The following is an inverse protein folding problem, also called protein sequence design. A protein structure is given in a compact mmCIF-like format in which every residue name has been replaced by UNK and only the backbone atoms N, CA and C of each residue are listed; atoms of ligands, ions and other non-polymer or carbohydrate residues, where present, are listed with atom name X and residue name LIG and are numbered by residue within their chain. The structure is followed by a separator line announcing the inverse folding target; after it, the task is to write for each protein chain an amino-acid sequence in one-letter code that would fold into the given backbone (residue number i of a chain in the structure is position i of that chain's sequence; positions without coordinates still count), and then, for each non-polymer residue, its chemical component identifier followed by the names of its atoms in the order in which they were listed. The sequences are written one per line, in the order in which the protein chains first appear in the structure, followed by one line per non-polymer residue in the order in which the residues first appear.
data_IF_624930324484
#
_entry.id   IF_624930324484
#
_cell.length_a   1.000
_cell.length_b   1.000
_cell.length_c   1.000
_cell.angle_alpha   90.00
_cell.angle_beta   90.00
_cell.angle_gamma   90.00
#
_symmetry.space_group_name_H-M   'P 1'
#
loop_
_entity.id
_entity.type
_entity.pdbx_description
1 polymer ?
#
# COMPACT_ATOMS: atom_id res chain seq x y z
N UNK A 1 -45.16 4.40 -5.88
CA UNK A 1 -43.58 4.56 -6.56
C UNK A 1 -43.79 3.24 -8.24
N UNK A 2 -43.84 3.38 -9.65
CA UNK A 2 -43.80 2.48 -10.02
C UNK A 2 -43.02 1.16 -9.64
N UNK A 3 -43.76 -0.14 -10.31
CA UNK A 3 -42.75 -1.36 -9.02
C UNK A 3 -41.80 -1.51 -10.53
N UNK A 4 -40.50 -1.49 -9.86
CA UNK A 4 -39.32 -1.96 -10.88
C UNK A 4 -39.34 -3.23 -11.91
N UNK A 5 -38.74 -3.36 -12.95
CA UNK A 5 -39.24 -4.50 -13.27
C UNK A 5 -38.21 -5.43 -13.46
N UNK A 6 -38.32 -6.82 -13.65
CA UNK A 6 -37.39 -7.86 -13.36
C UNK A 6 -35.92 -7.23 -13.29
N UNK A 7 -36.06 -6.75 -14.59
CA UNK A 7 -34.50 -6.83 -15.43
C UNK A 7 -33.88 -5.35 -14.89
N UNK A 8 -34.56 -4.27 -13.90
CA UNK A 8 -34.15 -3.26 -13.40
C UNK A 8 -33.22 -3.78 -11.86
N UNK A 9 -34.63 -4.36 -11.30
CA UNK A 9 -34.08 -5.29 -9.84
C UNK A 9 -32.69 -6.12 -10.55
N UNK A 10 -32.62 -6.76 -11.63
CA UNK A 10 -31.54 -7.30 -11.80
C UNK A 10 -30.02 -6.94 -11.83
N UNK A 11 -30.25 -5.56 -12.78
CA UNK A 11 -29.09 -4.60 -12.50
C UNK A 11 -28.44 -4.03 -11.34
N UNK A 12 -29.51 -3.48 -10.99
CA UNK A 12 -29.37 -2.59 -9.08
C UNK A 12 -28.80 -3.63 -8.24
N UNK A 13 -28.73 -5.01 -8.07
CA UNK A 13 -28.00 -6.11 -7.67
C UNK A 13 -27.01 -5.97 -8.01
N UNK A 14 -26.77 -5.62 -9.10
CA UNK A 14 -24.99 -6.35 -9.57
C UNK A 14 -24.57 -5.22 -9.47
N UNK A 15 -25.09 -3.56 -9.71
CA UNK A 15 -24.41 -2.48 -9.43
C UNK A 15 -23.99 -2.51 -7.89
N UNK A 16 -24.37 -3.14 -6.87
CA UNK A 16 -24.48 -3.19 -5.36
C UNK A 16 -23.65 -4.19 -4.98
N UNK A 17 -23.75 -5.35 -5.43
CA UNK A 17 -22.33 -6.48 -5.69
C UNK A 17 -20.96 -6.02 -5.91
N UNK A 18 -21.20 -5.35 -7.33
CA UNK A 18 -19.62 -4.56 -7.45
C UNK A 18 -19.19 -3.24 -6.24
N UNK A 19 -20.19 -2.44 -5.83
CA UNK A 19 -19.83 -1.19 -5.16
C UNK A 19 -19.15 -2.38 -3.91
N UNK A 20 -19.68 -3.25 -3.10
CA UNK A 20 -18.96 -4.11 -2.23
C UNK A 20 -17.68 -4.86 -2.42
N UNK A 21 -17.87 -5.08 -3.89
CA UNK A 21 -16.52 -5.16 -4.40
C UNK A 21 -14.85 -4.25 -4.37
N UNK A 22 -15.66 -3.33 -4.71
CA UNK A 22 -14.53 -2.10 -4.58
C UNK A 22 -14.42 -1.51 -3.35
N UNK A 23 -15.29 -1.30 -2.29
CA UNK A 23 -15.18 -1.04 -0.89
C UNK A 23 -14.42 -2.02 -0.08
N UNK A 24 -14.36 -3.39 -0.74
CA UNK A 24 -13.72 -4.66 -0.25
C UNK A 24 -12.26 -4.15 -0.22
N UNK A 25 -11.82 -4.14 -1.97
CA UNK A 25 -10.18 -3.58 -2.23
C UNK A 25 -9.94 -2.36 -1.61
N UNK A 26 -10.62 -1.66 -1.57
CA UNK A 26 -10.52 -0.62 -0.56
C UNK A 26 -9.77 -0.44 0.66
N UNK A 27 -10.40 -1.33 1.53
CA UNK A 27 -10.21 -1.54 2.59
C UNK A 27 -8.73 -2.65 2.86
N UNK A 28 -9.11 -3.31 1.45
CA UNK A 28 -7.56 -4.57 1.38
C UNK A 28 -6.61 -3.65 0.84
N UNK A 29 -5.89 -2.84 0.51
CA UNK A 29 -5.11 -1.63 -0.06
C UNK A 29 -4.96 -1.16 1.45
N UNK A 30 -6.00 -0.16 1.68
CA UNK A 30 -5.58 0.50 3.25
C UNK A 30 -4.97 -0.34 4.36
N UNK A 31 -5.21 -1.63 4.37
CA UNK A 31 -4.34 -2.56 5.30
C UNK A 31 -3.15 -2.75 4.69
N UNK A 32 -3.03 -3.22 3.52
CA UNK A 32 -1.49 -3.27 2.91
C UNK A 32 -0.65 -1.98 3.27
N UNK A 33 -1.19 -0.72 2.84
CA UNK A 33 -0.65 0.46 3.19
C UNK A 33 -0.23 0.88 4.79
N UNK A 34 -0.93 0.30 5.48
CA UNK A 34 -0.78 0.22 7.18
C UNK A 34 0.42 -0.81 7.14
N UNK A 35 0.39 -2.03 6.87
CA UNK A 35 1.57 -2.59 7.25
C UNK A 35 2.82 -2.43 6.53
N UNK A 36 2.64 -1.94 5.31
CA UNK A 36 4.11 -1.38 4.80
C UNK A 36 4.54 0.01 5.53
N UNK A 37 3.89 1.05 6.03
CA UNK A 37 4.13 1.56 6.65
C UNK A 37 4.78 1.47 8.35
N UNK A 38 3.99 0.28 9.32
CA UNK A 38 4.23 -0.19 10.00
C UNK A 38 6.23 -1.35 9.80
N UNK A 39 5.89 -1.80 8.50
CA UNK A 39 7.35 -2.33 8.56
C UNK A 39 8.16 -1.46 7.95
N UNK A 40 8.31 -0.89 7.41
CA UNK A 40 9.01 0.89 7.48
C UNK A 40 10.04 1.46 8.60
N UNK A 41 8.75 1.62 9.43
CA UNK A 41 9.19 2.24 10.75
C UNK A 41 9.58 1.03 11.76
N UNK A 42 9.09 -0.10 11.87
CA UNK A 42 10.04 -1.14 12.64
C UNK A 42 11.33 -1.18 12.18
N UNK A 43 11.86 -1.09 10.53
CA UNK A 43 13.20 -1.29 10.21
C UNK A 43 13.85 0.03 10.64
N UNK A 44 13.68 0.98 10.69
CA UNK A 44 14.18 2.49 10.89
C UNK A 44 14.35 2.29 12.34
N UNK A 45 13.14 2.00 13.14
CA UNK A 45 13.93 1.74 14.51
C UNK A 45 14.60 1.00 15.26
N UNK A 46 14.82 -0.57 14.46
CA UNK A 46 15.61 -1.37 14.70
C UNK A 46 17.22 -0.59 14.27
N UNK A 47 17.37 0.18 13.67
CA UNK A 47 18.70 0.33 12.89
C UNK A 47 18.89 1.24 14.18
N UNK A 48 17.95 2.50 14.58
CA UNK A 48 18.29 3.61 15.42
C UNK A 48 18.21 3.06 16.98
N UNK A 49 17.26 1.82 17.33
CA UNK A 49 17.17 1.78 19.47
C UNK A 49 18.06 0.49 19.02
N UNK A 50 18.62 -0.32 18.34
CA UNK A 50 19.60 -1.43 18.16
C UNK A 50 21.30 -0.89 17.75
N UNK A 51 21.60 0.55 17.58
CA UNK A 51 22.86 0.68 16.97
C UNK A 51 23.76 0.30 17.88
N UNK A 52 23.86 -0.03 18.96
CA UNK A 52 24.78 -0.83 19.88
C UNK A 52 25.41 -1.80 20.15
N UNK A 53 24.31 -2.72 19.51
CA UNK A 53 24.14 -4.00 19.25
C UNK A 53 24.80 -4.68 18.67
N UNK A 54 25.46 -5.91 19.00
CA UNK A 54 26.23 -6.84 18.30
C UNK A 54 25.72 -8.20 17.63
N UNK A 55 25.81 -8.05 16.47
CA UNK A 55 26.97 -7.98 15.16
C UNK A 55 25.82 -6.87 14.83
N UNK A 56 26.82 -5.77 14.58
CA UNK A 56 26.31 -4.60 13.52
C UNK A 56 25.68 -4.41 12.47
N UNK A 57 25.89 -5.30 11.97
CA UNK A 57 25.83 -5.98 10.51
C UNK A 57 24.49 -6.21 10.45
N UNK A 58 24.30 -7.26 11.17
CA UNK A 58 22.69 -8.19 11.35
C UNK A 58 21.34 -6.75 11.92
N UNK A 59 22.05 -6.05 12.80
CA UNK A 59 20.71 -4.85 12.86
C UNK A 59 20.71 -3.88 11.75
N UNK A 60 21.69 -3.56 10.88
CA UNK A 60 21.75 -2.91 9.74
C UNK A 60 20.70 -3.60 8.16
N UNK A 61 21.29 -5.07 8.56
CA UNK A 61 20.55 -6.16 7.20
C UNK A 61 19.17 -6.22 7.94
N UNK A 62 18.57 -6.58 9.12
CA UNK A 62 16.88 -6.78 9.63
C UNK A 62 16.66 -5.02 9.41
N UNK A 63 16.57 -4.29 9.57
CA UNK A 63 16.30 -2.90 9.57
C UNK A 63 15.80 -2.32 7.89
N UNK A 64 17.23 -2.72 7.10
CA UNK A 64 17.14 -2.49 5.50
C UNK A 64 16.03 -3.87 5.09
N UNK A 65 16.18 -4.50 5.33
CA UNK A 65 15.37 -6.29 4.67
C UNK A 65 13.80 -5.55 5.28
N UNK A 66 13.43 -5.06 6.12
CA UNK A 66 11.89 -4.50 7.05
C UNK A 66 11.85 -3.32 6.23
N UNK A 67 12.43 -2.17 5.83
CA UNK A 67 11.71 -1.37 5.12
C UNK A 67 12.07 -1.54 3.64
N UNK A 68 12.78 -1.89 2.71
CA UNK A 68 12.50 -2.98 1.12
C UNK A 68 11.16 -3.67 1.56
N UNK A 69 10.96 -4.68 2.30
CA UNK A 69 9.34 -5.75 2.61
C UNK A 69 8.47 -4.53 2.26
N UNK A 70 8.85 -3.39 3.47
CA UNK A 70 7.38 -2.73 3.70
C UNK A 70 7.34 -1.28 1.83
N UNK A 71 8.36 -1.05 1.22
CA UNK A 71 7.99 -0.55 0.43
C UNK A 71 7.23 -1.66 -0.67
N UNK A 72 8.22 -2.74 -0.73
CA UNK A 72 7.04 -3.38 -1.74
C UNK A 72 6.01 -3.84 -1.53
N UNK A 73 5.73 -4.14 -0.18
CA UNK A 73 3.78 -3.54 0.09
C UNK A 73 3.23 -2.87 -0.59
N UNK A 74 3.61 -1.31 -0.69
CA UNK A 74 2.66 -0.48 -1.17
C UNK A 74 3.29 -0.83 -2.89
N UNK A 75 4.13 -1.31 -3.39
CA UNK A 75 4.01 -1.58 -4.89
C UNK A 75 3.17 -2.50 -5.20
N UNK A 76 2.92 -4.12 -4.27
CA UNK A 76 1.64 -4.92 -4.81
C UNK A 76 0.17 -4.72 -4.24
N UNK A 77 0.51 -3.84 -3.57
CA UNK A 77 -1.27 -3.41 -3.16
C UNK A 77 -1.39 -2.36 -4.18
N UNK A 78 -0.88 -1.67 -4.71
CA UNK A 78 -0.68 -0.32 -5.49
C UNK A 78 -1.13 -1.47 -7.04
N UNK A 79 -0.35 -2.14 -6.68
CA UNK A 79 -0.78 -3.30 -8.61
C UNK A 79 -2.17 -4.08 -8.12
N UNK A 80 -2.44 -4.87 -7.53
CA UNK A 80 -4.04 -5.07 -6.27
C UNK A 80 -4.72 -4.41 -7.41
N UNK A 81 -4.68 -3.23 -6.12
CA UNK A 81 -5.73 -2.29 -6.54
C UNK A 81 -5.89 -2.10 -8.18
N UNK A 82 -5.03 -1.58 -8.71
CA UNK A 82 -5.11 -1.54 -10.27
C UNK A 82 -5.52 -2.86 -11.13
N UNK A 83 -5.61 -3.41 -10.66
CA UNK A 83 -5.78 -4.88 -11.38
C UNK A 83 -7.20 -5.01 -11.33
N UNK A 84 -7.66 -4.62 -10.27
CA UNK A 84 -9.36 -4.33 -9.76
C UNK A 84 -10.40 -3.26 -10.70
N UNK A 85 -9.29 -2.44 -10.44
CA UNK A 85 -9.55 -0.97 -11.05
C UNK A 85 -9.98 -0.83 -12.72
N UNK A 86 -9.30 -1.36 -12.73
CA UNK A 86 -9.31 -1.43 -14.52
C UNK A 86 -10.09 -2.19 -14.94
N UNK A 87 -10.56 -3.93 -14.55
CA UNK A 87 -12.30 -4.32 -14.30
C UNK A 87 -12.97 -3.72 -14.25
N UNK A 88 -12.82 -3.15 -12.97
CA UNK A 88 -14.23 -1.53 -12.68
C UNK A 88 -14.56 -0.73 -13.99
N UNK A 89 -13.09 -0.07 -14.52
CA UNK A 89 -13.69 0.90 -15.37
C UNK A 89 -13.97 0.38 -16.79
N UNK A 90 -13.70 -1.20 -17.13
CA UNK A 90 -14.26 -1.61 -17.99
C UNK A 90 -15.83 -1.75 -17.89
N UNK A 91 -16.40 -2.18 -17.26
CA UNK A 91 -18.16 -1.79 -16.87
C UNK A 91 -18.62 -0.85 -16.37
N UNK A 92 -17.82 0.50 -16.57
CA UNK A 92 -17.97 2.04 -16.48
C UNK A 92 -19.10 2.44 -15.12
N UNK A 93 -18.73 1.56 -14.08
CA UNK A 93 -18.82 1.79 -12.63
C UNK A 93 -18.25 3.27 -12.44
N UNK A 94 -18.63 3.72 -11.42
CA UNK A 94 -17.87 4.78 -10.52
C UNK A 94 -17.01 4.16 -9.50
N UNK A 95 -15.48 4.72 -9.36
CA UNK A 95 -14.40 4.75 -8.78
C UNK A 95 -14.15 5.06 -7.78
N UNK A 96 -13.12 5.18 -7.04
CA UNK A 96 -12.59 5.81 -6.27
C UNK A 96 -11.61 6.40 -7.57
N UNK A 97 -11.09 7.71 -7.22
CA UNK A 97 -10.37 8.62 -8.47
C UNK A 97 -8.68 7.63 -8.38
N UNK A 98 -8.63 7.06 -9.43
CA UNK A 98 -7.25 6.22 -9.40
C UNK A 98 -5.83 7.29 -9.17
N UNK A 99 -6.45 8.52 -9.32
CA UNK A 99 -5.43 9.66 -8.62
C UNK A 99 -5.15 9.97 -7.41
N UNK A 100 -6.03 9.46 -6.68
CA UNK A 100 -5.81 9.80 -4.97
C UNK A 100 -4.96 8.36 -4.60
N UNK A 101 -5.40 7.52 -5.47
CA UNK A 101 -4.08 6.03 -4.84
C UNK A 101 -2.95 6.51 -5.25
N UNK A 102 -2.73 6.33 -6.20
CA UNK A 102 -1.60 7.07 -7.04
C UNK A 102 -0.74 7.78 -6.44
N UNK A 103 -1.24 9.07 -5.45
CA UNK A 103 -0.12 10.21 -4.98
C UNK A 103 -0.16 9.36 -3.67
N UNK A 104 -0.73 9.07 -2.89
CA UNK A 104 -0.94 7.99 -1.29
C UNK A 104 0.27 7.24 -1.72
N UNK A 105 0.04 6.49 -2.58
CA UNK A 105 1.17 5.41 -2.47
C UNK A 105 2.47 5.86 -3.28
N UNK A 106 3.08 6.73 -3.76
CA UNK A 106 3.76 7.55 -4.80
C UNK A 106 4.56 8.30 -3.48
N UNK A 107 3.86 9.10 -2.52
CA UNK A 107 4.47 9.78 -1.39
C UNK A 107 4.85 8.85 -0.13
N UNK A 108 4.18 7.58 0.35
CA UNK A 108 4.53 6.70 1.19
C UNK A 108 5.86 5.99 0.48
N UNK A 109 6.01 5.39 -0.68
CA UNK A 109 7.20 4.84 -1.48
C UNK A 109 8.09 6.19 -1.39
N UNK A 110 7.84 7.29 -2.31
CA UNK A 110 9.65 8.15 -1.83
C UNK A 110 9.33 8.57 -0.29
N UNK A 111 8.97 8.38 0.71
CA UNK A 111 9.10 8.73 2.05
C UNK A 111 10.02 7.29 2.82
N UNK A 112 9.56 6.26 2.42
CA UNK A 112 10.42 5.43 2.58
C UNK A 112 12.25 5.24 1.42
N UNK A 113 11.68 5.63 0.42
CA UNK A 113 13.18 5.52 -0.35
C UNK A 113 13.71 6.55 0.46
N UNK A 114 13.84 7.49 1.08
CA UNK A 114 14.07 8.67 1.65
C UNK A 114 14.94 7.91 2.95
N UNK A 115 14.29 7.66 3.56
CA UNK A 115 14.59 7.00 4.80
C UNK A 115 16.14 6.00 4.86
N UNK A 116 15.48 5.26 3.70
CA UNK A 116 16.10 4.20 2.87
C UNK A 116 17.89 5.03 2.54
N UNK A 117 17.55 6.00 1.42
CA UNK A 117 18.73 6.60 1.19
C UNK A 117 19.63 7.16 2.25
N UNK A 118 18.74 8.13 3.42
CA UNK A 118 19.76 8.62 5.00
C UNK A 118 20.17 7.24 5.75
N UNK A 119 19.73 6.29 6.06
CA UNK A 119 20.55 5.40 6.49
C UNK A 119 21.56 5.12 5.87
N UNK A 120 21.57 4.63 4.67
CA UNK A 120 22.69 4.20 3.69
C UNK A 120 23.94 5.24 3.62
N UNK A 121 23.28 6.61 3.81
CA UNK A 121 24.19 7.88 3.69
C UNK A 121 25.11 7.74 4.83
N UNK A 122 23.97 7.82 6.32
CA UNK A 122 24.71 7.76 7.02
C UNK A 122 25.47 6.63 8.06
N UNK A 123 25.22 5.67 7.16
CA UNK A 123 25.78 3.88 7.15
C UNK A 123 27.50 4.60 6.55
N UNK A 124 27.67 4.72 5.07
CA UNK A 124 28.81 5.31 4.72
C UNK A 124 30.05 6.58 5.50
N UNK A 125 28.88 7.66 6.22
CA UNK A 125 29.64 8.23 6.94
C UNK A 125 30.46 7.90 8.34
N UNK A 126 29.43 7.37 8.66
CA UNK A 126 30.46 6.72 10.28
C UNK A 126 31.84 6.22 10.02
N UNK A 127 32.51 6.90 10.58
CA UNK A 127 33.82 6.86 10.63
C UNK A 127 34.74 5.21 11.50
#
# INVERSE_FOLDING_TARGET
MPEKSKQQLATDRTELAFHRNLLAEQRTFSAWMRTGIAAIALGFADIKLLAEAEPKWAVYAAGVILIVIGMAIHILSFWGYYVTFRALKEEGLPGLPIWSVVLITLSLFIAGLLILILLLAGLIDSP
#
